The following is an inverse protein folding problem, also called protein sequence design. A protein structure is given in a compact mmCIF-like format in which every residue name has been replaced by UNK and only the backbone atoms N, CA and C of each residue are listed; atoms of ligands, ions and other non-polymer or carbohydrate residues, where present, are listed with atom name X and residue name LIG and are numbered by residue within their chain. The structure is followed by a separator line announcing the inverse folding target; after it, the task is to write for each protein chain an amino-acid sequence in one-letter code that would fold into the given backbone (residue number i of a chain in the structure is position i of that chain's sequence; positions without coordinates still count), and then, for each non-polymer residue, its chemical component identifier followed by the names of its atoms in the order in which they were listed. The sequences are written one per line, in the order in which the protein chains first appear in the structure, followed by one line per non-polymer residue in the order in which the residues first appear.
data_IF_831750739688
#
_entry.id   IF_831750739688
#
_cell.length_a   1.000
_cell.length_b   1.000
_cell.length_c   1.000
_cell.angle_alpha   90.00
_cell.angle_beta   90.00
_cell.angle_gamma   90.00
#
_symmetry.space_group_name_H-M   'P 1'
#
loop_
_entity.id
_entity.type
_entity.pdbx_description
1 polymer ?
#
# COMPACT_ATOMS: atom_id res chain seq x y z
N UNK A 1 33.71 23.14 19.75
CA UNK A 1 33.32 23.34 18.44
C UNK A 1 31.70 22.27 18.05
N UNK A 2 30.63 23.20 17.93
CA UNK A 2 29.12 22.75 17.92
C UNK A 2 29.40 21.65 17.26
N UNK A 3 29.22 20.42 17.32
CA UNK A 3 28.72 19.26 16.09
C UNK A 3 27.43 19.79 15.59
N UNK A 4 27.61 19.59 14.40
CA UNK A 4 26.48 19.96 13.12
C UNK A 4 25.72 18.98 13.11
N UNK A 5 24.65 18.51 13.53
CA UNK A 5 23.81 17.48 14.00
C UNK A 5 22.89 18.04 12.99
N UNK A 6 23.27 17.70 11.42
CA UNK A 6 22.04 17.91 10.49
C UNK A 6 20.97 17.05 10.56
N UNK A 7 19.75 17.84 10.93
CA UNK A 7 18.39 17.70 11.19
C UNK A 7 17.90 16.78 10.36
N UNK A 8 18.51 15.05 10.14
CA UNK A 8 17.68 13.79 9.20
C UNK A 8 16.16 14.01 9.18
N UNK A 9 15.66 14.46 8.53
CA UNK A 9 14.33 14.33 8.38
C UNK A 9 13.87 12.75 8.32
N UNK A 10 13.49 12.23 9.37
CA UNK A 10 13.17 10.93 9.02
C UNK A 10 11.82 11.03 8.15
N UNK A 11 11.87 10.25 7.03
CA UNK A 11 10.91 9.83 6.31
C UNK A 11 9.56 9.11 6.70
N UNK A 12 8.64 9.18 6.47
CA UNK A 12 7.13 8.52 6.46
C UNK A 12 7.05 7.79 5.29
N UNK A 13 6.74 6.18 5.45
CA UNK A 13 6.44 5.74 4.19
C UNK A 13 5.02 5.46 5.00
N UNK A 14 3.75 6.03 3.60
CA UNK A 14 2.04 5.26 3.98
C UNK A 14 1.88 4.40 2.84
N UNK A 15 1.59 3.58 2.89
CA UNK A 15 1.25 2.14 2.45
C UNK A 15 -0.29 2.00 2.53
N UNK A 16 -0.89 1.73 1.20
CA UNK A 16 -2.27 1.02 1.03
C UNK A 16 -2.10 -0.24 1.45
N UNK A 17 -3.24 -0.93 2.00
CA UNK A 17 -3.33 -2.14 2.41
C UNK A 17 -4.22 -2.88 1.39
N UNK A 18 -4.84 -2.68 0.85
CA UNK A 18 -5.34 -3.96 -0.36
C UNK A 18 -4.52 -3.82 -0.88
N UNK A 19 -4.43 -5.27 -1.67
CA UNK A 19 -3.62 -5.36 -3.00
C UNK A 19 -2.19 -4.71 -2.72
N UNK A 20 -1.81 -3.94 -1.58
CA UNK A 20 -0.37 -3.55 -1.28
C UNK A 20 0.50 -4.57 -0.51
N UNK A 21 -0.45 -4.40 0.64
CA UNK A 21 0.56 -5.37 1.56
C UNK A 21 -0.60 -6.64 2.24
N UNK A 22 -1.48 -6.52 1.97
CA UNK A 22 -2.30 -8.17 2.33
C UNK A 22 -2.72 -8.39 0.35
N UNK A 23 -3.04 -9.40 0.66
CA UNK A 23 -3.62 -10.06 -0.95
C UNK A 23 -5.23 -10.35 -1.04
N UNK A 24 -5.70 -9.09 -1.41
CA UNK A 24 -7.31 -9.07 -1.11
C UNK A 24 -7.91 -9.11 -2.72
N UNK A 25 -7.50 -9.12 -3.60
CA UNK A 25 -7.75 -9.19 -4.93
C UNK A 25 -8.41 -10.34 -5.77
N UNK A 26 -7.43 -11.98 -5.19
CA UNK A 26 -8.03 -13.03 -4.70
C UNK A 26 -9.54 -13.31 -4.47
N UNK A 27 -9.32 -12.79 -2.93
CA UNK A 27 -10.25 -12.61 -2.01
C UNK A 27 -11.79 -11.91 -2.66
N UNK A 28 -11.22 -11.07 -2.88
CA UNK A 28 -12.58 -9.98 -4.02
C UNK A 28 -12.95 -10.56 -5.01
N UNK A 29 -12.40 -11.20 -6.07
CA UNK A 29 -12.74 -11.82 -7.26
C UNK A 29 -13.61 -13.35 -6.53
N UNK A 30 -12.88 -13.76 -5.37
CA UNK A 30 -13.87 -15.54 -5.86
C UNK A 30 -15.07 -14.99 -4.84
N UNK A 31 -15.26 -13.51 -3.63
CA UNK A 31 -16.49 -13.31 -3.10
C UNK A 31 -17.66 -12.27 -4.00
N UNK A 32 -16.74 -12.22 -4.99
CA UNK A 32 -18.08 -11.31 -6.31
C UNK A 32 -18.86 -12.59 -7.16
N UNK A 33 -17.90 -13.72 -7.39
CA UNK A 33 -18.03 -14.56 -8.21
C UNK A 33 -19.31 -15.26 -7.39
N UNK A 34 -19.24 -15.58 -5.58
CA UNK A 34 -20.34 -16.23 -5.18
C UNK A 34 -21.27 -15.65 -5.21
N UNK A 35 -21.38 -14.11 -5.50
CA UNK A 35 -22.57 -13.29 -5.45
C UNK A 35 -23.49 -12.42 -6.07
N UNK A 36 -22.39 -12.60 -7.37
CA UNK A 36 -22.90 -12.61 -8.56
C UNK A 36 -23.86 -12.92 -9.00
N UNK A 37 -24.27 -14.13 -9.38
CA UNK A 37 -25.38 -14.92 -9.57
C UNK A 37 -27.00 -14.15 -9.02
N UNK A 38 -26.79 -13.89 -7.75
CA UNK A 38 -27.65 -13.18 -6.95
C UNK A 38 -28.51 -12.14 -7.98
N UNK A 39 -27.41 -11.16 -8.72
CA UNK A 39 -27.92 -10.01 -9.34
C UNK A 39 -27.77 -10.62 -10.60
N UNK A 40 -27.96 -11.64 -10.95
CA UNK A 40 -27.48 -12.01 -12.70
C UNK A 40 -26.55 -11.31 -13.68
N UNK A 41 -25.80 -11.31 -12.78
CA UNK A 41 -24.22 -10.92 -13.07
C UNK A 41 -23.76 -12.41 -13.75
N UNK A 42 -22.27 -11.92 -14.64
CA UNK A 42 -21.72 -13.08 -15.29
C UNK A 42 -20.25 -12.88 -14.24
N UNK A 43 -20.34 -14.33 -14.06
CA UNK A 43 -19.02 -14.91 -13.08
C UNK A 43 -17.58 -14.22 -14.15
N UNK A 44 -16.77 -13.43 -13.09
CA UNK A 44 -15.37 -13.32 -13.95
C UNK A 44 -14.67 -14.27 -13.78
N UNK A 45 -13.78 -14.66 -14.80
CA UNK A 45 -13.00 -15.25 -14.84
C UNK A 45 -11.72 -15.57 -14.72
N UNK A 46 -10.98 -16.27 -14.45
CA UNK A 46 -9.48 -15.94 -13.97
C UNK A 46 -8.85 -15.26 -14.96
N UNK A 47 -8.71 -15.61 -16.07
CA UNK A 47 -8.34 -14.87 -17.57
C UNK A 47 -8.77 -13.53 -17.45
N UNK A 48 -9.72 -13.11 -17.00
CA UNK A 48 -10.56 -11.92 -17.33
C UNK A 48 -9.85 -10.74 -16.05
N UNK A 49 -8.95 -11.50 -15.20
CA UNK A 49 -8.39 -10.85 -13.93
C UNK A 49 -7.84 -9.49 -14.51
N UNK A 50 -6.85 -9.72 -15.50
CA UNK A 50 -6.30 -8.52 -15.56
C UNK A 50 -6.96 -7.63 -16.49
N UNK A 51 -7.86 -7.65 -16.89
CA UNK A 51 -9.05 -6.69 -17.75
C UNK A 51 -9.90 -6.05 -16.35
N UNK A 52 -10.53 -6.65 -15.61
CA UNK A 52 -10.49 -5.81 -13.79
C UNK A 52 -9.14 -4.75 -13.51
N UNK A 53 -8.01 -5.32 -14.11
CA UNK A 53 -7.47 -4.51 -13.21
C UNK A 53 -6.83 -3.28 -13.89
N UNK A 54 -7.87 -2.91 -15.34
CA UNK A 54 -7.37 -1.91 -15.74
C UNK A 54 -8.03 -0.61 -15.35
N UNK A 55 -7.89 0.76 -15.67
CA UNK A 55 -8.06 1.57 -15.30
C UNK A 55 -9.46 1.84 -14.99
N UNK A 56 -10.34 1.88 -15.78
CA UNK A 56 -11.83 1.58 -15.57
C UNK A 56 -12.68 0.08 -15.67
N UNK A 57 -12.30 -0.58 -14.12
CA UNK A 57 -13.16 -2.07 -14.35
C UNK A 57 -14.71 -1.49 -14.06
N UNK A 58 -15.08 -0.56 -13.63
CA UNK A 58 -16.59 -0.56 -14.41
C UNK A 58 -16.80 -0.71 -15.20
N UNK A 59 -16.05 -0.18 -16.25
CA UNK A 59 -16.68 -0.21 -17.99
C UNK A 59 -16.22 -1.48 -18.61
N UNK A 60 -15.89 -2.19 -17.78
CA UNK A 60 -15.00 -3.65 -18.13
C UNK A 60 -16.48 -4.22 -17.11
N UNK A 61 -16.62 -4.32 -16.07
CA UNK A 61 -18.02 -5.14 -15.72
C UNK A 61 -19.48 -5.06 -16.32
N UNK A 62 -19.79 -3.96 -16.54
CA UNK A 62 -20.87 -3.52 -17.33
C UNK A 62 -20.46 -4.61 -18.80
N UNK A 63 -20.13 -5.09 -19.55
CA UNK A 63 -19.90 -6.33 -19.89
C UNK A 63 -20.36 -7.81 -19.14
N UNK A 64 -20.52 -7.75 -18.10
CA UNK A 64 -20.54 -8.54 -17.30
C UNK A 64 -22.15 -8.41 -16.81
N UNK A 65 -22.70 -7.38 -17.11
CA UNK A 65 -24.35 -6.96 -16.72
C UNK A 65 -24.19 -6.43 -15.12
N UNK A 66 -23.00 -5.71 -14.80
CA UNK A 66 -22.88 -4.86 -13.66
C UNK A 66 -22.89 -3.24 -13.89
N UNK A 67 -24.79 -3.09 -13.57
CA UNK A 67 -24.96 -1.96 -13.61
C UNK A 67 -24.00 -0.74 -12.27
N UNK A 68 -23.86 0.53 -12.67
CA UNK A 68 -24.03 1.12 -11.22
C UNK A 68 -24.40 1.02 -10.04
N UNK A 69 -25.80 0.58 -10.07
CA UNK A 69 -26.44 0.45 -9.12
C UNK A 69 -26.24 -1.06 -8.26
N UNK A 70 -26.00 -2.25 -9.35
CA UNK A 70 -25.90 -3.41 -9.00
C UNK A 70 -24.00 -3.34 -8.10
N UNK A 71 -23.44 -2.90 -8.81
CA UNK A 71 -22.03 -2.42 -8.51
C UNK A 71 -22.07 -2.12 -6.94
N UNK A 72 -22.96 -0.79 -6.73
CA UNK A 72 -23.10 -0.80 -5.25
C UNK A 72 -23.40 -1.30 -4.44
N UNK A 73 -24.22 -2.43 -4.42
CA UNK A 73 -24.60 -3.43 -3.83
C UNK A 73 -23.06 -4.55 -3.80
N UNK A 74 -22.63 -5.15 -4.89
CA UNK A 74 -21.88 -5.58 -5.15
C UNK A 74 -20.83 -5.30 -4.10
N UNK A 75 -20.36 -4.05 -4.03
CA UNK A 75 -19.11 -3.45 -2.60
C UNK A 75 -19.79 -3.93 -1.62
N UNK A 76 -21.06 -3.38 -1.40
CA UNK A 76 -21.27 -3.24 0.12
C UNK A 76 -21.45 -5.21 0.46
N UNK A 77 -21.90 -5.73 -0.10
CA UNK A 77 -21.93 -7.12 0.50
C UNK A 77 -20.14 -7.98 0.23
N UNK A 78 -19.28 -7.39 -0.34
CA UNK A 78 -18.23 -7.93 -0.86
C UNK A 78 -17.39 -7.41 -0.06
N UNK A 79 -17.53 -6.11 0.68
CA UNK A 79 -16.62 -5.77 2.05
C UNK A 79 -17.60 -6.36 3.60
N UNK A 80 -18.64 -6.38 3.34
CA UNK A 80 -19.38 -7.29 4.60
C UNK A 80 -18.52 -8.30 4.73
N UNK A 81 -18.77 -9.11 3.00
CA UNK A 81 -17.99 -10.92 3.35
C UNK A 81 -16.72 -11.12 3.69
N UNK A 82 -15.75 -9.86 2.89
CA UNK A 82 -14.48 -9.75 3.24
C UNK A 82 -13.60 -9.39 5.01
N UNK A 83 -14.88 -8.75 5.50
CA UNK A 83 -14.41 -8.77 6.74
C UNK A 83 -14.65 -10.20 7.83
N UNK A 84 -15.53 -11.04 7.10
CA UNK A 84 -15.74 -12.45 7.93
C UNK A 84 -14.21 -13.12 7.37
N UNK A 85 -13.33 -12.97 6.14
CA UNK A 85 -12.62 -13.78 5.60
C UNK A 85 -11.08 -13.09 5.86
N UNK A 86 -10.90 -12.11 6.65
CA UNK A 86 -9.40 -11.76 6.84
C UNK A 86 -8.78 -12.45 7.35
N UNK A 87 -9.07 -13.34 8.53
CA UNK A 87 -8.02 -14.77 9.04
C UNK A 87 -7.83 -15.50 7.92
N UNK A 88 -8.21 -15.10 6.55
CA UNK A 88 -7.69 -16.24 5.46
C UNK A 88 -6.94 -15.90 4.67
N UNK A 89 -7.10 -13.95 4.53
CA UNK A 89 -5.85 -13.24 3.83
C UNK A 89 -4.57 -13.10 4.11
N UNK A 90 -3.66 -14.07 3.21
CA UNK A 90 -1.87 -14.03 3.06
C UNK A 90 -1.44 -12.26 3.19
N UNK A 91 -0.33 -12.49 3.34
CA UNK A 91 0.59 -11.21 3.33
C UNK A 91 1.05 -11.27 1.35
N UNK A 92 1.24 -10.31 0.88
CA UNK A 92 1.32 -10.35 -0.29
C UNK A 92 3.21 -10.91 -0.12
N UNK A 93 3.39 -11.55 -1.19
CA UNK A 93 4.74 -12.21 -1.05
C UNK A 93 5.98 -11.70 -0.83
N UNK A 94 6.39 -11.81 0.54
CA UNK A 94 8.48 -10.72 0.33
C UNK A 94 7.74 -9.67 1.43
N UNK A 95 6.69 -9.37 1.41
CA UNK A 95 6.18 -7.71 2.21
C UNK A 95 6.83 -7.74 3.43
N UNK A 96 6.87 -8.56 4.52
CA UNK A 96 6.51 -8.98 6.07
C UNK A 96 8.12 -8.61 5.82
N UNK A 97 9.25 -9.09 5.06
CA UNK A 97 10.72 -8.99 5.19
C UNK A 97 10.99 -8.06 4.65
N UNK A 98 10.20 -7.10 3.82
CA UNK A 98 10.34 -6.00 3.22
C UNK A 98 10.33 -4.83 4.63
N UNK A 99 9.19 -4.78 4.75
CA UNK A 99 8.66 -4.30 5.91
C UNK A 99 9.35 -4.13 7.25
N UNK A 100 10.16 -5.16 7.55
CA UNK A 100 10.82 -5.29 8.48
C UNK A 100 12.54 -4.76 8.50
N UNK A 101 12.85 -4.92 7.02
CA UNK A 101 14.21 -4.17 6.44
C UNK A 101 13.84 -2.62 6.60
N UNK A 102 12.98 -2.26 6.23
CA UNK A 102 12.57 -0.50 5.95
C UNK A 102 12.30 0.08 7.23
N UNK A 103 11.73 -0.87 8.55
CA UNK A 103 11.52 -0.23 9.66
C UNK A 103 13.21 -0.65 10.37
N UNK A 104 13.91 -1.20 10.37
CA UNK A 104 15.13 -2.00 10.56
C UNK A 104 16.10 -0.01 10.23
N UNK A 105 15.90 0.02 8.85
CA UNK A 105 16.75 1.16 8.00
C UNK A 105 16.02 2.93 8.64
N UNK A 106 15.00 2.63 9.88
CA UNK A 106 14.68 3.47 10.57
C UNK A 106 13.57 5.00 9.53
N UNK A 107 12.80 4.02 8.72
CA UNK A 107 12.11 4.90 8.10
C UNK A 107 10.20 4.71 9.27
N UNK A 108 9.38 5.76 9.31
CA UNK A 108 8.21 5.85 9.60
C UNK A 108 7.26 4.78 9.40
N UNK A 109 6.91 4.33 9.47
CA UNK A 109 5.97 3.37 8.69
C UNK A 109 4.43 3.57 8.82
N UNK A 110 3.57 3.79 7.80
CA UNK A 110 2.31 3.93 8.37
C UNK A 110 0.94 3.14 7.07
N UNK A 111 -0.38 2.75 7.78
CA UNK A 111 -1.40 2.07 6.82
C UNK A 111 -2.19 3.32 6.35
N UNK A 112 -2.71 3.42 5.40
CA UNK A 112 -3.57 4.34 4.93
C UNK A 112 -4.65 3.26 4.39
N UNK A 113 -5.76 3.49 4.43
CA UNK A 113 -7.20 2.27 4.12
C UNK A 113 -8.20 2.86 3.80
N UNK A 114 -9.21 1.97 2.76
CA UNK A 114 -10.45 2.55 3.32
C UNK A 114 -11.28 1.13 3.99
N UNK A 115 -10.06 -0.28 4.37
CA UNK A 115 -10.25 -0.82 4.78
C UNK A 115 -11.35 -0.98 6.21
N UNK A 116 -11.97 -1.41 7.55
CA UNK A 116 -11.76 -1.04 8.68
C UNK A 116 -10.44 -1.44 9.75
N UNK A 117 -10.48 -0.46 10.72
CA UNK A 117 -9.17 -0.51 11.60
C UNK A 117 -9.09 -1.59 12.39
N UNK A 118 -10.28 -2.44 12.61
CA UNK A 118 -10.24 -4.12 12.90
C UNK A 118 -10.17 -5.15 12.26
N UNK A 119 -10.21 -4.78 10.88
CA UNK A 119 -9.71 -5.92 10.11
C UNK A 119 -8.24 -5.97 9.87
N UNK A 120 -8.23 -4.51 10.20
CA UNK A 120 -6.44 -4.28 9.20
C UNK A 120 -5.80 -4.64 11.14
N UNK A 121 -6.27 -4.40 11.91
CA UNK A 121 -5.54 -5.37 13.20
C UNK A 121 -5.63 -6.37 13.16
N UNK A 122 -6.22 -7.46 13.39
CA UNK A 122 -6.39 -8.70 13.16
C UNK A 122 -5.45 -9.44 12.42
N UNK A 123 -5.50 -8.69 10.82
CA UNK A 123 -4.33 -9.29 9.86
C UNK A 123 -3.09 -9.23 10.27
N UNK A 124 -2.53 -7.65 10.96
CA UNK A 124 -1.78 -7.62 10.94
C UNK A 124 -0.62 -8.30 12.48
N UNK A 125 -1.65 -8.36 13.45
CA UNK A 125 -1.52 -9.68 14.48
C UNK A 125 -0.96 -10.77 14.68
N UNK A 126 -2.17 -11.62 13.31
CA UNK A 126 -2.13 -12.74 12.74
C UNK A 126 -0.64 -13.12 11.97
N UNK A 127 -0.03 -12.11 11.57
CA UNK A 127 1.30 -11.85 10.64
C UNK A 127 2.18 -11.64 11.32
N UNK A 128 2.47 -10.78 12.85
CA UNK A 128 3.46 -10.73 13.51
C UNK A 128 3.93 -9.21 13.24
N UNK A 129 3.39 -8.35 12.44
CA UNK A 129 3.74 -7.35 11.91
C UNK A 129 3.22 -5.82 12.61
N UNK A 130 2.11 -6.01 13.70
CA UNK A 130 1.47 -5.05 14.07
C UNK A 130 2.44 -4.16 14.68
N UNK A 131 3.39 -4.31 15.16
CA UNK A 131 4.44 -3.32 15.92
C UNK A 131 4.97 -2.80 15.20
N UNK A 132 5.39 -3.01 13.76
CA UNK A 132 5.78 -2.18 12.92
C UNK A 132 5.97 -0.66 11.92
N UNK A 133 4.10 -0.93 12.23
CA UNK A 133 3.54 0.03 11.82
C UNK A 133 3.53 1.32 12.85
N UNK A 134 3.81 2.62 12.76
CA UNK A 134 3.50 3.67 13.89
C UNK A 134 2.17 4.35 14.07
N UNK A 135 1.65 4.24 12.54
CA UNK A 135 -0.20 4.40 13.38
C UNK A 135 -0.90 4.04 11.51
N UNK A 136 -1.92 3.52 11.87
CA UNK A 136 -3.04 2.86 11.07
C UNK A 136 -4.13 3.93 10.80
N UNK A 137 -4.07 4.73 9.66
CA UNK A 137 -4.97 5.71 9.18
C UNK A 137 -6.76 4.97 8.63
N UNK A 138 -7.72 5.32 9.35
CA UNK A 138 -8.67 4.78 7.95
C UNK A 138 -9.73 5.66 7.53
N UNK A 139 -9.87 5.25 6.62
CA UNK A 139 -11.09 7.01 5.91
C UNK A 139 -12.17 5.76 5.25
N UNK A 140 -13.48 6.04 5.47
CA UNK A 140 -14.22 5.63 4.57
C UNK A 140 -14.45 6.28 3.22
N UNK A 141 -14.21 7.03 3.07
CA UNK A 141 -13.85 8.03 1.93
C UNK A 141 -13.30 7.66 0.94
N UNK A 142 -13.77 6.69 0.04
CA UNK A 142 -12.85 6.48 -1.30
C UNK A 142 -12.88 6.96 -2.28
N UNK A 143 -13.75 9.01 -2.12
CA UNK A 143 -13.61 9.27 -2.95
C UNK A 143 -12.38 10.80 -2.28
N UNK A 144 -11.81 11.38 -3.15
CA UNK A 144 -10.75 12.38 -2.94
C UNK A 144 -9.54 11.67 -1.85
N UNK A 145 -9.03 10.38 -2.65
CA UNK A 145 -7.60 10.16 -1.67
C UNK A 145 -6.88 11.13 -1.27
N UNK A 146 -6.58 12.55 -2.40
CA UNK A 146 -5.83 13.74 -1.35
C UNK A 146 -5.96 14.45 -0.80
N UNK A 147 -7.67 14.68 -0.59
CA UNK A 147 -8.19 15.44 0.61
C UNK A 147 -7.75 14.40 2.68
N UNK A 148 -7.60 13.17 1.61
CA UNK A 148 -7.65 12.26 2.85
C UNK A 148 -6.16 11.81 3.21
N UNK A 149 -5.45 11.97 2.12
CA UNK A 149 -3.87 11.89 2.37
C UNK A 149 -3.51 13.12 3.27
N UNK A 150 -3.93 14.29 3.06
CA UNK A 150 -3.97 15.43 3.61
C UNK A 150 -4.63 15.75 5.32
N UNK A 151 -5.49 15.19 5.54
CA UNK A 151 -5.98 14.95 6.60
C UNK A 151 -5.28 14.15 7.45
N UNK A 152 -4.74 13.21 6.89
CA UNK A 152 -3.94 11.77 7.34
C UNK A 152 -2.42 13.06 7.92
N UNK A 153 -1.95 13.64 7.05
CA UNK A 153 -0.38 14.42 7.45
C UNK A 153 -0.93 15.31 8.27
N UNK A 154 -1.42 15.87 8.02
CA UNK A 154 -2.14 16.88 9.41
C UNK A 154 -2.13 16.43 10.75
N UNK A 155 -2.73 15.21 10.57
CA UNK A 155 -3.33 14.83 12.85
C UNK A 155 -2.20 13.90 12.75
N UNK A 156 -1.22 13.73 12.05
CA UNK A 156 0.13 13.13 12.76
C UNK A 156 1.35 14.36 12.82
N UNK A 157 0.91 15.69 11.88
CA UNK A 157 2.14 16.48 11.93
C UNK A 157 3.03 16.05 10.76
N UNK A 158 2.99 15.17 9.75
CA UNK A 158 3.70 14.87 9.24
C UNK A 158 3.95 15.70 8.04
N UNK A 159 5.19 16.18 7.86
CA UNK A 159 5.63 17.01 6.83
C UNK A 159 5.41 16.14 5.29
N UNK A 160 4.82 17.10 4.47
CA UNK A 160 4.55 16.52 3.31
C UNK A 160 5.97 16.06 2.41
N UNK A 161 6.83 17.19 2.80
CA UNK A 161 8.38 16.76 1.75
C UNK A 161 8.89 15.23 2.21
N UNK A 162 8.62 14.73 3.86
CA UNK A 162 8.93 13.40 3.83
C UNK A 162 8.31 12.69 4.08
N UNK A 163 7.31 12.39 3.07
CA UNK A 163 6.52 11.59 2.62
C UNK A 163 6.66 10.62 1.41
N UNK A 164 6.57 9.09 1.58
CA UNK A 164 6.64 8.36 0.42
C UNK A 164 5.21 7.50 -0.02
N UNK A 165 4.54 7.49 -0.82
CA UNK A 165 3.47 6.61 -1.01
C UNK A 165 3.90 5.47 -1.67
N UNK A 166 3.15 4.54 -1.23
CA UNK A 166 3.25 3.12 -1.95
C UNK A 166 1.50 2.93 -1.94
N UNK A 167 1.59 2.13 -2.83
CA UNK A 167 0.04 1.78 -3.91
C UNK A 167 0.19 1.08 -4.75
N UNK A 168 -1.34 0.45 -4.98
CA UNK A 168 -1.37 -0.66 -6.28
C UNK A 168 -2.60 -0.23 -6.94
N UNK A 169 -3.17 0.94 -6.79
CA UNK A 169 -4.14 1.54 -8.09
C UNK A 169 -3.41 3.16 -8.74
N UNK A 170 -4.28 3.46 -9.40
CA UNK A 170 -4.39 4.81 -10.42
C UNK A 170 -4.69 5.84 -9.67
N UNK A 171 -5.54 5.37 -8.65
CA UNK A 171 -5.67 7.03 -7.65
C UNK A 171 -4.86 6.92 -6.92
N UNK A 172 -4.27 6.18 -6.29
CA UNK A 172 -3.33 6.23 -5.94
C UNK A 172 -2.12 7.40 -6.40
N UNK A 173 -1.82 6.99 -7.77
CA UNK A 173 -0.90 7.79 -8.47
C UNK A 173 -1.45 9.32 -8.50
N UNK A 174 -3.15 9.51 -8.41
CA UNK A 174 -3.47 10.54 -8.62
C UNK A 174 -3.58 11.57 -8.07
N UNK A 175 -3.77 11.07 -6.38
CA UNK A 175 -3.67 11.76 -5.32
C UNK A 175 -1.92 12.02 -5.02
N UNK A 176 -1.20 11.16 -5.07
CA UNK A 176 0.44 11.61 -5.28
C UNK A 176 0.72 12.67 -5.53
N UNK A 177 0.16 12.52 -6.77
CA UNK A 177 0.72 14.01 -7.73
C UNK A 177 -0.25 15.14 -7.43
N UNK A 178 -1.66 15.05 -7.25
CA UNK A 178 -2.01 16.01 -6.58
C UNK A 178 -1.73 17.02 -5.55
N UNK A 179 -0.85 16.24 -4.71
CA UNK A 179 0.01 16.66 -3.45
C UNK A 179 1.53 16.95 -3.69
N UNK A 180 1.72 16.45 -4.93
CA UNK A 180 3.25 16.16 -5.06
C UNK A 180 4.02 15.43 -4.01
N UNK A 181 3.64 14.46 -4.09
CA UNK A 181 4.22 13.60 -2.92
C UNK A 181 4.86 12.09 -3.86
N UNK A 182 6.47 12.33 -3.39
CA UNK A 182 6.98 10.83 -4.20
C UNK A 182 5.78 9.94 -3.83
N UNK A 183 5.42 8.87 -5.55
CA UNK A 183 5.19 7.37 -4.73
C UNK A 183 5.52 6.39 -5.76
N UNK A 184 5.82 5.26 -5.31
CA UNK A 184 6.20 4.28 -5.79
C UNK A 184 4.39 3.53 -5.87
N UNK A 185 4.31 3.07 -7.62
CA UNK A 185 3.53 2.19 -7.79
C UNK A 185 3.64 0.60 -7.50
N UNK A 186 2.59 -0.52 -7.48
CA UNK A 186 3.50 -1.59 -7.34
C UNK A 186 2.47 -2.58 -8.13
N UNK A 187 2.83 -3.47 -8.84
CA UNK A 187 2.21 -3.94 -9.95
C UNK A 187 1.88 -5.29 -9.30
N UNK A 188 1.73 -6.04 -8.18
CA UNK A 188 0.80 -7.00 -7.78
C UNK A 188 -0.44 -6.96 -7.52
N UNK A 189 -0.75 -5.80 -7.37
CA UNK A 189 -2.29 -5.69 -6.85
C UNK A 189 -3.47 -5.56 -7.95
N UNK A 190 -4.19 -4.75 -7.49
CA UNK A 190 -5.44 -4.54 -8.47
C UNK A 190 -5.37 -3.41 -9.49
N UNK A 191 -4.25 -2.54 -9.73
CA UNK A 191 -4.08 -2.11 -11.56
C UNK A 191 -2.65 -3.41 -11.95
N UNK A 192 -3.03 -3.00 -12.83
CA UNK A 192 -2.03 -3.91 -14.32
C UNK A 192 -0.54 -2.90 -14.18
N UNK A 193 0.37 -3.43 -14.40
CA UNK A 193 1.49 -2.57 -14.59
C UNK A 193 1.53 -1.46 -15.39
N UNK A 194 0.93 -1.86 -16.77
CA UNK A 194 0.55 -1.06 -18.02
C UNK A 194 -0.36 0.18 -17.27
N UNK A 195 -1.43 -0.02 -16.75
CA UNK A 195 -2.25 0.88 -16.53
C UNK A 195 -1.46 1.62 -15.49
N UNK A 196 -0.94 1.31 -14.24
CA UNK A 196 0.25 2.09 -13.17
C UNK A 196 1.07 2.94 -14.05
N UNK A 197 2.04 2.37 -15.03
CA UNK A 197 2.44 3.17 -16.13
C UNK A 197 2.39 4.19 -16.75
N UNK A 198 0.81 4.16 -17.33
CA UNK A 198 -0.06 5.32 -17.73
C UNK A 198 -0.06 6.36 -17.03
N UNK A 199 -0.62 6.08 -15.87
CA UNK A 199 -0.73 6.78 -14.93
C UNK A 199 0.82 7.79 -14.42
N UNK A 200 1.60 7.02 -14.88
CA UNK A 200 2.82 7.84 -14.45
C UNK A 200 3.52 8.33 -12.95
N UNK A 201 3.73 7.59 -12.53
CA UNK A 201 3.80 7.35 -10.99
C UNK A 201 5.74 7.79 -11.09
N UNK A 202 6.15 8.07 -9.79
CA UNK A 202 7.78 8.43 -9.93
C UNK A 202 8.42 6.97 -10.38
N UNK A 203 8.36 5.51 -10.03
CA UNK A 203 8.56 4.50 -10.03
C UNK A 203 7.30 3.29 -9.81
N UNK A 204 7.74 2.27 -10.46
CA UNK A 204 6.40 0.47 -10.72
C UNK A 204 7.43 0.14 -10.48
N UNK A 205 7.32 -1.11 -9.49
CA UNK A 205 8.05 -2.19 -9.01
C UNK A 205 6.97 -3.49 -9.49
N UNK A 206 7.61 -4.38 -8.81
CA UNK A 206 7.21 -5.24 -9.03
C UNK A 206 7.07 -6.92 -8.16
N UNK A 207 8.18 -6.41 -7.28
CA UNK A 207 8.18 -7.35 -6.08
C UNK A 207 8.58 -6.82 -5.14
N UNK A 208 7.80 -6.71 -3.85
CA UNK A 208 7.91 -5.82 -3.20
C UNK A 208 10.06 -5.57 -2.29
N UNK A 209 10.95 -6.55 -2.30
CA UNK A 209 12.30 -6.73 -2.09
C UNK A 209 12.91 -5.30 -2.76
N UNK A 210 12.13 -5.13 -4.12
CA UNK A 210 12.62 -3.94 -4.79
C UNK A 210 12.09 -2.42 -4.22
N UNK A 211 11.57 -2.33 -2.87
CA UNK A 211 11.09 -1.18 -2.22
C UNK A 211 12.22 -0.50 -1.36
N UNK A 212 13.38 -1.03 -1.05
CA UNK A 212 14.34 -0.66 -0.12
C UNK A 212 15.39 0.21 -1.04
N UNK A 213 15.60 -0.62 -2.26
CA UNK A 213 16.86 0.24 -3.08
C UNK A 213 15.81 1.07 -4.24
N UNK A 214 14.52 1.36 -4.60
CA UNK A 214 13.83 2.46 -5.00
C UNK A 214 13.91 3.57 -3.89
N UNK A 215 13.70 3.27 -2.79
CA UNK A 215 13.36 4.34 -1.83
C UNK A 215 14.74 5.08 -1.37
N UNK A 216 16.03 4.11 -1.50
CA UNK A 216 17.79 4.88 -1.66
C UNK A 216 17.48 5.96 -2.58
N UNK A 217 17.28 5.51 -3.95
CA UNK A 217 17.79 6.05 -5.16
C UNK A 217 16.50 7.39 -5.21
N UNK A 218 15.36 7.54 -4.85
CA UNK A 218 14.29 8.87 -4.27
C UNK A 218 14.81 9.53 -3.46
N UNK A 219 15.54 9.42 -2.37
CA UNK A 219 16.18 9.96 -1.23
C UNK A 219 17.55 10.44 -1.87
N UNK A 220 18.41 9.68 -2.45
CA UNK A 220 19.74 10.24 -2.98
C UNK A 220 19.43 11.91 -3.88
N UNK A 221 18.40 11.55 -4.51
CA UNK A 221 17.66 12.41 -5.72
C UNK A 221 17.43 14.04 -5.06
N UNK A 222 17.53 13.74 -3.90
CA UNK A 222 16.76 15.21 -2.74
C UNK A 222 17.48 15.79 -2.01
N UNK A 223 18.91 15.00 -2.41
CA UNK A 223 19.92 15.64 -2.16
C UNK A 223 20.33 15.42 0.17
N UNK A 224 19.55 14.40 0.56
CA UNK A 224 19.59 13.86 1.88
C UNK A 224 20.42 12.30 2.03
N UNK A 225 21.42 12.51 1.95
CA UNK A 225 22.71 10.89 2.26
C UNK A 225 22.13 10.33 3.49
N UNK A 226 21.49 8.90 3.41
CA UNK A 226 21.30 8.15 4.22
C UNK A 226 22.96 7.62 4.55
N UNK A 227 23.52 7.85 5.89
CA UNK A 227 24.58 6.77 6.40
C UNK A 227 23.79 5.48 6.94
N UNK A 228 23.83 4.61 6.65
CA UNK A 228 23.45 3.27 7.19
C UNK A 228 24.30 2.93 8.29
N UNK A 229 24.22 2.63 9.37
CA UNK A 229 24.78 2.43 10.84
C UNK A 229 24.83 0.71 10.81
N UNK A 230 25.76 -0.14 9.45
CA UNK A 230 26.51 -1.66 9.94
C UNK A 230 26.20 -1.77 11.00
N UNK A 231 25.46 -2.23 11.96
CA UNK A 231 25.87 -2.73 13.02
C UNK A 231 25.50 -4.21 12.99
N UNK A 232 27.12 -4.79 12.17
CA UNK A 232 27.64 -6.06 11.81
C UNK A 232 29.03 -5.99 12.45
N UNK A 233 29.81 -6.79 13.01
CA UNK A 233 30.67 -6.42 14.08
C UNK A 233 31.40 -5.56 14.57
N UNK A 234 31.04 -5.24 15.85
CA UNK A 234 32.14 -4.76 17.30
C UNK A 234 31.56 -5.36 18.93
N UNK A 235 31.90 -6.45 19.17
CA UNK A 235 31.89 -7.52 20.10
C UNK A 235 32.92 -8.72 19.90
N UNK A 236 33.97 -8.20 19.91
CA UNK A 236 34.97 -8.50 20.21
C UNK A 236 36.43 -7.91 19.90
N UNK A 237 37.09 -7.33 20.98
CA UNK A 237 38.42 -7.49 20.92
C UNK A 237 38.54 -5.62 22.29
N UNK A 238 37.70 -5.97 23.16
CA UNK A 238 38.56 -5.43 24.17
C UNK A 238 38.96 -6.75 25.46
N UNK A 239 40.03 -7.59 25.01
CA UNK A 239 41.09 -7.98 26.17
C UNK A 239 41.91 -8.04 25.13
N UNK A 240 43.11 -7.43 25.73
CA UNK A 240 44.66 -7.60 26.02
C UNK A 240 45.94 -6.59 26.24
N UNK A 241 46.36 -6.61 27.20
CA UNK A 241 47.24 -5.62 27.47
C UNK A 241 47.33 -4.12 27.29
#
# INVERSE_FOLDING_TARGET
MRDNILNKTMRTIIFDFDGTIANTLDAVVNIYNEIAPKYRCKLVKYEDRKKLQAKRPQEFLKNYGVTNFKLFFLLIHSRRKLRNEIENIKPISGIIETLKELKTAGFKLGIMTSNSKKNVNIFLEMNDIKSIFDFIYTSKNIFGKDKTINKLLQSHKIEKKSVIYIGDETRDVEAAKRLGIPMIAVSWGFNARETLTASKPNKVIDHPKDLLECLQKITKEDKIVYEFKNKASHASKILTS
#
